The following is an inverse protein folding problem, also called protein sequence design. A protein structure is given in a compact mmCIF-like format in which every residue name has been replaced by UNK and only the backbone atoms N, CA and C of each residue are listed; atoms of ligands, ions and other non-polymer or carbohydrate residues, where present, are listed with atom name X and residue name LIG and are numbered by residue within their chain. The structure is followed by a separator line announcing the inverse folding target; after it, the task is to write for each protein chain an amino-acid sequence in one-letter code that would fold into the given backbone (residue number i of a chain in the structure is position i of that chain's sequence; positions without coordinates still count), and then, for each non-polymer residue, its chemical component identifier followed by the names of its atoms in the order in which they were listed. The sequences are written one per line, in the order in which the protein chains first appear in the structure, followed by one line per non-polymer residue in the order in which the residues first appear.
data_IF_285140909129
#
_entry.id   IF_285140909129
#
_cell.length_a   1.000
_cell.length_b   1.000
_cell.length_c   1.000
_cell.angle_alpha   90.00
_cell.angle_beta   90.00
_cell.angle_gamma   90.00
#
_symmetry.space_group_name_H-M   'P 1'
#
loop_
_entity.id
_entity.type
_entity.pdbx_description
1 polymer ?
#
# COMPACT_ATOMS: atom_id res chain seq x y z
N UNK A 1 2.78 -17.68 -18.06
CA UNK A 1 3.84 -17.54 -16.76
C UNK A 1 4.35 -16.00 -16.88
N UNK A 2 4.19 -15.54 -15.55
CA UNK A 2 4.22 -14.08 -15.65
C UNK A 2 5.72 -13.68 -15.20
N UNK A 3 6.47 -13.05 -15.70
CA UNK A 3 7.51 -12.03 -15.41
C UNK A 3 7.86 -12.00 -13.76
N UNK A 4 8.66 -12.98 -13.06
CA UNK A 4 9.37 -12.50 -11.67
C UNK A 4 9.18 -11.01 -11.63
N UNK A 5 8.75 -10.22 -10.40
CA UNK A 5 8.47 -9.30 -10.03
C UNK A 5 10.10 -8.90 -9.43
N UNK A 6 10.03 -7.74 -10.41
CA UNK A 6 12.10 -7.59 -10.33
C UNK A 6 12.80 -6.79 -9.02
N UNK A 7 11.74 -6.36 -8.37
CA UNK A 7 12.43 -5.34 -6.72
C UNK A 7 10.36 -5.09 -5.49
N UNK A 8 11.31 -5.21 -5.08
CA UNK A 8 9.99 -5.14 -3.81
C UNK A 8 10.69 -3.56 -2.88
N UNK A 9 9.55 -2.68 -2.30
CA UNK A 9 9.34 -1.51 -2.58
C UNK A 9 8.80 -1.90 -0.93
N UNK A 10 9.82 -1.32 0.49
CA UNK A 10 9.17 -1.14 1.82
C UNK A 10 9.44 -0.04 2.23
N UNK A 11 7.84 0.43 2.59
CA UNK A 11 7.87 2.05 3.29
C UNK A 11 7.07 1.57 5.05
N UNK A 12 7.15 2.75 5.40
CA UNK A 12 6.44 2.73 6.46
C UNK A 12 6.42 3.73 7.15
N UNK A 13 5.07 3.95 7.64
CA UNK A 13 4.02 4.92 8.70
C UNK A 13 4.67 5.64 9.45
N UNK A 14 4.60 6.76 9.69
CA UNK A 14 4.67 7.84 10.93
C UNK A 14 3.23 7.84 11.16
N UNK A 15 2.55 8.08 10.04
CA UNK A 15 0.77 8.01 10.71
C UNK A 15 0.49 7.10 9.12
N UNK A 16 -0.77 6.80 9.69
CA UNK A 16 -1.31 6.30 11.22
C UNK A 16 -0.89 5.58 12.00
N UNK A 17 -0.99 6.02 13.40
CA UNK A 17 0.10 4.73 14.50
C UNK A 17 -0.83 3.48 13.96
N UNK A 18 -0.08 2.49 14.89
CA UNK A 18 0.14 1.17 15.26
C UNK A 18 -1.67 0.85 15.13
N UNK A 19 -2.12 -0.20 14.59
CA UNK A 19 -3.10 -1.34 14.77
C UNK A 19 -2.75 -2.37 15.44
N UNK A 20 -3.55 -3.25 16.23
CA UNK A 20 -3.31 -4.31 16.79
C UNK A 20 -4.72 -5.55 16.96
N UNK A 21 -5.62 -4.68 16.41
CA UNK A 21 -6.84 -5.60 15.97
C UNK A 21 -7.54 -5.42 14.59
N UNK A 22 -8.17 -6.38 14.53
CA UNK A 22 -8.36 -6.74 12.71
C UNK A 22 -9.22 -5.19 12.55
N UNK A 23 -10.11 -4.40 13.11
CA UNK A 23 -11.51 -3.73 13.13
C UNK A 23 -10.55 -2.42 12.95
N UNK A 24 -9.49 -2.11 13.68
CA UNK A 24 -8.11 -1.13 14.00
C UNK A 24 -7.85 -1.06 12.52
N UNK A 25 -7.28 -2.16 12.30
CA UNK A 25 -6.19 -2.36 11.40
C UNK A 25 -7.03 -2.00 9.48
N UNK A 26 -8.71 -2.53 10.08
CA UNK A 26 -9.08 -2.19 8.60
C UNK A 26 -9.07 -0.34 8.48
N UNK A 27 -10.08 -0.13 9.42
CA UNK A 27 -9.77 1.35 9.65
C UNK A 27 -8.53 2.34 9.18
N UNK A 28 -7.50 1.58 9.09
CA UNK A 28 -6.31 2.59 8.94
C UNK A 28 -6.25 2.67 8.03
N UNK A 29 -5.85 1.19 7.00
CA UNK A 29 -6.09 0.55 5.74
C UNK A 29 -7.24 2.00 4.96
N UNK A 30 -8.48 1.90 5.43
CA UNK A 30 -9.64 2.69 4.82
C UNK A 30 -9.05 4.41 4.59
N UNK A 31 -8.72 4.82 5.97
CA UNK A 31 -8.38 6.22 6.18
C UNK A 31 -6.77 6.68 5.65
N UNK A 32 -5.94 5.89 4.75
CA UNK A 32 -5.30 5.56 4.10
C UNK A 32 -5.66 6.07 2.14
N UNK A 33 -6.11 5.06 2.68
CA UNK A 33 -7.22 4.96 0.80
C UNK A 33 -8.41 6.12 1.11
N UNK A 34 -8.69 6.95 1.42
CA UNK A 34 -9.69 7.85 1.96
C UNK A 34 -8.56 9.16 1.11
N UNK A 35 -7.28 9.02 2.25
CA UNK A 35 -6.28 10.19 2.07
C UNK A 35 -5.66 10.30 0.43
N UNK A 36 -5.58 9.32 0.20
CA UNK A 36 -4.97 9.42 -1.46
C UNK A 36 -6.20 9.82 -2.52
N UNK A 37 -7.03 9.44 -2.30
CA UNK A 37 -8.72 9.26 -3.22
C UNK A 37 -8.92 10.85 -2.81
N UNK A 38 -9.56 11.17 -1.57
CA UNK A 38 -9.82 12.31 -1.32
C UNK A 38 -8.96 13.91 -1.08
N UNK A 39 -7.83 13.18 -0.95
CA UNK A 39 -6.95 14.62 -0.66
C UNK A 39 -5.56 14.71 -1.64
N UNK A 40 -5.45 13.46 -2.13
CA UNK A 40 -4.30 13.72 -3.14
C UNK A 40 -4.85 13.12 -4.66
N UNK A 41 -6.04 13.43 -5.00
CA UNK A 41 -6.87 12.78 -6.29
C UNK A 41 -6.22 11.86 -6.69
N UNK A 42 -5.63 10.45 -6.08
CA UNK A 42 -5.13 9.65 -6.85
C UNK A 42 -6.28 8.25 -6.78
N UNK A 43 -6.36 7.41 -8.15
CA UNK A 43 -7.38 6.72 -8.45
C UNK A 43 -7.66 5.47 -7.26
N UNK A 44 -6.47 5.48 -6.52
CA UNK A 44 -6.69 4.48 -5.37
C UNK A 44 -5.29 4.73 -4.64
N UNK A 45 -5.49 3.98 -3.36
CA UNK A 45 -4.65 3.93 -2.40
C UNK A 45 -3.30 3.51 -2.93
N UNK A 46 -2.30 4.00 -2.93
CA UNK A 46 -0.49 4.35 -3.21
C UNK A 46 -0.15 2.70 -3.44
N UNK A 47 -0.80 1.99 -2.70
CA UNK A 47 0.47 0.37 -2.26
C UNK A 47 -0.34 -0.61 -2.59
N UNK A 48 0.70 -1.67 -3.24
CA UNK A 48 -0.29 -3.00 -3.53
C UNK A 48 -0.56 -3.79 -2.45
N UNK A 49 0.03 -4.16 -0.87
CA UNK A 49 0.07 -4.66 -0.05
C UNK A 49 0.26 -3.64 1.02
N UNK A 50 -0.77 -3.93 2.47
CA UNK A 50 -0.72 -3.05 3.87
C UNK A 50 -0.15 -4.63 4.44
N UNK A 51 0.67 -4.24 5.50
CA UNK A 51 0.80 -4.90 7.00
C UNK A 51 0.28 -4.57 7.54
N UNK A 52 -0.36 -5.15 8.55
CA UNK A 52 -0.76 -4.55 10.31
C UNK A 52 -0.22 -5.07 10.98
N UNK A 53 0.54 -4.77 12.58
CA UNK A 53 0.91 -5.40 13.46
C UNK A 53 -0.04 -6.61 14.38
N UNK A 54 -1.17 -6.46 13.59
CA UNK A 54 -2.09 -8.00 13.49
C UNK A 54 -1.56 -8.74 13.30
N UNK A 55 -0.39 -8.98 12.15
CA UNK A 55 -0.08 -9.87 11.19
C UNK A 55 -0.17 -9.91 10.12
N UNK A 56 -1.48 -9.44 9.79
CA UNK A 56 -2.21 -9.76 8.47
C UNK A 56 -1.83 -8.78 7.39
N UNK A 57 -2.40 -9.21 6.20
CA UNK A 57 -1.94 -8.60 4.70
C UNK A 57 -3.50 -8.13 4.64
N UNK A 58 -3.37 -6.88 3.78
CA UNK A 58 -4.64 -6.03 3.44
C UNK A 58 -3.84 -5.82 1.78
N UNK A 59 -5.21 -6.17 1.11
CA UNK A 59 -4.85 -5.84 -0.35
C UNK A 59 -5.33 -4.52 -0.59
N UNK A 60 -4.49 -3.40 -1.50
CA UNK A 60 -4.73 -2.65 -1.83
C UNK A 60 -4.72 -2.47 -3.29
N UNK A 61 -3.88 -2.03 -4.60
CA UNK A 61 -3.75 -1.84 -5.51
C UNK A 61 -3.76 -3.35 -6.26
N UNK A 62 -3.50 -4.45 -5.59
CA UNK A 62 -3.29 -6.00 -5.67
C UNK A 62 -2.14 -6.33 -6.62
N UNK A 63 -1.77 -7.47 -7.10
CA UNK A 63 -0.55 -7.24 -7.73
C UNK A 63 -0.65 -7.56 -9.24
N UNK A 64 -1.83 -6.85 -10.21
CA UNK A 64 -1.61 -6.70 -11.15
C UNK A 64 -1.72 -4.94 -12.16
N UNK A 65 -1.96 -4.19 -11.22
CA UNK A 65 -2.21 -2.74 -11.18
C UNK A 65 -0.80 -2.07 -11.24
N UNK A 66 -1.05 -1.14 -12.00
CA UNK A 66 0.53 0.22 -12.21
C UNK A 66 0.17 1.01 -10.75
N UNK A 67 1.25 1.42 -10.43
CA UNK A 67 1.75 2.39 -9.22
C UNK A 67 1.75 3.64 -9.80
N UNK A 68 0.76 4.59 -8.87
CA UNK A 68 0.68 6.23 -9.18
C UNK A 68 1.72 7.07 -8.38
N UNK A 69 2.45 6.23 -7.43
CA UNK A 69 3.05 7.28 -6.30
C UNK A 69 4.61 7.66 -7.10
N UNK A 70 5.28 7.07 -7.88
CA UNK A 70 6.52 7.89 -8.10
C UNK A 70 6.44 8.15 -9.80
N UNK A 71 7.01 9.42 -9.85
CA UNK A 71 7.05 10.31 -10.91
C UNK A 71 8.56 9.83 -11.74
N UNK A 72 8.46 8.69 -12.63
CA UNK A 72 9.50 8.18 -13.77
C UNK A 72 9.43 6.44 -13.18
N UNK A 73 9.03 6.06 -12.65
CA UNK A 73 9.50 4.78 -12.49
C UNK A 73 7.92 3.85 -12.68
N UNK A 74 7.01 4.75 -12.71
CA UNK A 74 5.86 3.93 -13.34
C UNK A 74 5.31 2.92 -14.39
N UNK A 75 6.48 3.61 -15.03
CA UNK A 75 6.33 2.78 -17.08
C UNK A 75 6.68 1.10 -16.86
N UNK A 76 8.20 0.99 -15.90
CA UNK A 76 8.49 -0.29 -16.07
C UNK A 76 8.75 -1.42 -14.90
N UNK A 77 7.82 -0.53 -13.56
CA UNK A 77 7.89 -0.83 -13.06
C UNK A 77 6.26 -2.15 -12.36
N UNK A 78 6.28 -3.26 -12.88
CA UNK A 78 5.82 -4.15 -12.21
C UNK A 78 6.56 -4.66 -10.53
N UNK A 79 6.78 -3.87 -9.81
CA UNK A 79 6.83 -3.94 -8.86
C UNK A 79 5.79 -3.93 -7.65
N UNK A 80 5.93 -4.63 -6.48
CA UNK A 80 5.32 -5.12 -5.89
C UNK A 80 5.67 -4.10 -4.34
N UNK A 81 4.98 -3.18 -4.31
CA UNK A 81 5.02 -2.25 -3.16
C UNK A 81 4.02 -2.82 -1.90
N UNK A 82 5.12 -2.83 -0.62
CA UNK A 82 4.93 -3.41 0.47
C UNK A 82 4.41 -2.29 1.36
N UNK A 83 3.57 -1.78 2.36
CA UNK A 83 3.82 -0.76 3.10
C UNK A 83 3.10 -1.51 4.20
N UNK A 84 4.31 -1.33 5.33
CA UNK A 84 4.18 -1.86 6.71
C UNK A 84 4.28 -0.26 7.67
N UNK A 85 2.72 -0.70 8.34
CA UNK A 85 2.61 -0.07 9.76
C UNK A 85 3.49 -0.60 10.21
N UNK A 86 4.13 0.27 11.22
CA UNK A 86 5.29 0.46 11.99
C UNK A 86 5.62 1.65 12.41
N UNK A 87 5.63 1.84 13.85
CA UNK A 87 5.79 3.15 14.50
C UNK A 87 6.93 2.53 15.72
#
# INVERSE_FOLDING_TARGET
TGKPLSFYVIHHTYQPPNCYDDDECIQRVQAIQDLHQNSQEWVDIGYHFLVGENGKVYEGRGWNRQAAHSPGWNNDAYGTYFYLLFG
#
